data_IF_248167725558
#
_entry.id   IF_248167725558
#
_cell.length_a   1.000
_cell.length_b   1.000
_cell.length_c   1.000
_cell.angle_alpha   90.00
_cell.angle_beta   90.00
_cell.angle_gamma   90.00
#
_symmetry.space_group_name_H-M   'P 1'
#
loop_
_entity.id
_entity.type
_entity.pdbx_description
1 polymer ?
#
# COMPACT_ATOMS: atom_id res chain seq x y z
N UNK A 1 -21.03 -30.33 22.75
CA UNK A 1 -19.84 -30.07 21.24
C UNK A 1 -20.14 -31.70 20.96
N UNK A 2 -20.11 -31.45 19.07
CA UNK A 2 -20.58 -32.73 18.33
C UNK A 2 -19.22 -33.06 18.00
N UNK A 3 -19.15 -34.69 17.51
CA UNK A 3 -18.19 -34.58 16.87
C UNK A 3 -18.51 -35.84 15.63
N UNK A 4 -17.80 -35.43 14.41
CA UNK A 4 -18.27 -35.95 13.21
C UNK A 4 -16.97 -36.71 12.27
N UNK A 5 -17.28 -38.03 12.43
CA UNK A 5 -15.59 -38.84 11.64
C UNK A 5 -16.46 -39.08 10.24
N UNK A 6 -15.62 -38.49 9.30
CA UNK A 6 -15.78 -38.63 7.89
C UNK A 6 -14.62 -39.17 7.03
N UNK A 7 -14.95 -40.61 6.69
CA UNK A 7 -14.06 -41.62 5.93
C UNK A 7 -14.07 -41.48 4.51
N UNK A 8 -12.61 -40.38 4.50
CA UNK A 8 -12.58 -39.96 3.22
C UNK A 8 -11.21 -40.92 2.76
N UNK A 9 -9.69 -40.79 1.74
CA UNK A 9 -8.58 -41.72 1.80
C UNK A 9 -7.94 -41.98 2.97
N UNK A 10 -8.35 -40.89 4.10
CA UNK A 10 -7.93 -41.24 5.65
C UNK A 10 -9.32 -40.63 6.24
N UNK A 11 -9.33 -41.41 7.53
CA UNK A 11 -10.45 -40.62 8.62
C UNK A 11 -10.08 -39.42 9.07
N UNK A 12 -10.98 -38.48 9.00
CA UNK A 12 -10.95 -36.98 9.09
C UNK A 12 -12.12 -37.33 10.32
N UNK A 13 -11.11 -36.63 11.66
CA UNK A 13 -12.84 -36.50 12.57
C UNK A 13 -12.94 -34.52 13.05
N UNK A 14 -13.87 -34.03 12.80
CA UNK A 14 -13.98 -32.97 12.84
C UNK A 14 -14.78 -33.16 14.75
N UNK A 15 -14.45 -31.40 15.29
CA UNK A 15 -15.37 -31.10 16.20
C UNK A 15 -15.59 -29.68 15.68
N UNK A 16 -16.72 -29.30 16.66
CA UNK A 16 -17.42 -28.07 15.73
C UNK A 16 -18.56 -28.50 17.27
N UNK A 17 -18.93 -26.64 17.45
CA UNK A 17 -20.17 -26.55 18.54
C UNK A 17 -21.36 -26.06 18.01
N UNK A 18 -21.81 -26.05 16.45
CA UNK A 18 -22.70 -24.97 16.12
C UNK A 18 -23.37 -25.93 15.29
N UNK A 19 -22.63 -27.52 14.53
CA UNK A 19 -23.33 -28.04 13.05
C UNK A 19 -23.80 -29.32 13.91
N UNK A 20 -24.42 -30.07 12.34
CA UNK A 20 -23.87 -31.00 12.82
C UNK A 20 -23.75 -31.72 11.48
N UNK A 21 -23.80 -32.95 10.99
CA UNK A 21 -23.23 -34.09 10.18
C UNK A 21 -23.88 -33.77 8.94
N UNK A 22 -25.66 -33.34 8.92
CA UNK A 22 -26.72 -33.07 7.77
C UNK A 22 -26.37 -31.50 8.33
N UNK A 23 -27.15 -30.70 6.89
CA UNK A 23 -27.01 -31.17 5.52
C UNK A 23 -25.71 -32.11 4.94
N UNK A 24 -25.60 -33.12 4.91
CA UNK A 24 -24.83 -33.84 3.96
C UNK A 24 -24.83 -33.32 2.62
N UNK A 25 -23.74 -32.88 1.87
CA UNK A 25 -23.37 -32.37 0.99
C UNK A 25 -22.57 -33.24 -0.12
N UNK A 26 -22.14 -32.98 -1.29
CA UNK A 26 -21.46 -33.09 -1.98
C UNK A 26 -19.68 -32.82 -2.51
N UNK A 27 -18.43 -33.25 -2.39
CA UNK A 27 -17.61 -32.92 -2.61
C UNK A 27 -17.00 -33.52 -4.46
N UNK A 28 -16.38 -32.99 -4.98
CA UNK A 28 -15.35 -33.49 -6.14
C UNK A 28 -14.05 -34.08 -5.27
N UNK A 29 -13.79 -35.51 -5.96
CA UNK A 29 -12.26 -36.10 -5.48
C UNK A 29 -11.96 -36.39 -6.67
N UNK A 30 -10.73 -36.58 -6.98
CA UNK A 30 -9.67 -37.57 -7.92
C UNK A 30 -9.59 -38.67 -7.26
N UNK A 31 -10.20 -39.58 -8.38
CA UNK A 31 -10.04 -41.05 -7.84
C UNK A 31 -8.87 -41.73 -8.84
N UNK A 32 -7.74 -42.22 -8.85
CA UNK A 32 -6.69 -42.52 -8.80
C UNK A 32 -6.94 -44.16 -9.80
N UNK A 33 -8.12 -44.67 -8.67
CA UNK A 33 -7.81 -46.21 -9.12
C UNK A 33 -8.74 -46.35 -10.30
N UNK A 34 -9.80 -45.50 -10.32
CA UNK A 34 -10.37 -45.51 -11.92
C UNK A 34 -9.42 -45.28 -13.25
N UNK A 35 -9.46 -46.51 -13.98
CA UNK A 35 -9.00 -45.92 -15.14
C UNK A 35 -9.93 -45.34 -16.53
N UNK A 36 -10.26 -44.67 -17.10
CA UNK A 36 -8.85 -43.44 -17.07
C UNK A 36 -9.21 -42.97 -15.68
N UNK A 37 -8.47 -42.20 -15.35
CA UNK A 37 -8.70 -41.37 -13.87
C UNK A 37 -9.60 -40.41 -14.05
N UNK A 38 -10.68 -40.42 -12.99
CA UNK A 38 -11.38 -39.04 -13.37
C UNK A 38 -12.23 -38.45 -11.96
N UNK A 39 -12.94 -37.64 -12.05
CA UNK A 39 -13.20 -37.02 -10.65
C UNK A 39 -14.39 -37.88 -10.46
N UNK A 40 -14.63 -38.24 -9.13
CA UNK A 40 -15.85 -38.45 -8.75
C UNK A 40 -16.62 -37.75 -7.53
N UNK A 41 -17.97 -37.78 -7.70
CA UNK A 41 -18.77 -36.67 -6.58
C UNK A 41 -18.82 -38.05 -5.49
N UNK A 42 -18.17 -37.39 -4.39
CA UNK A 42 -18.21 -38.46 -2.87
C UNK A 42 -19.15 -37.75 -2.13
N UNK A 43 -20.13 -38.25 -1.29
CA UNK A 43 -20.64 -37.60 0.01
C UNK A 43 -19.98 -36.88 0.72
N UNK A 44 -20.15 -36.12 1.67
CA UNK A 44 -18.85 -35.34 2.43
C UNK A 44 -20.13 -34.46 3.48
N UNK A 45 -20.55 -35.06 4.83
CA UNK A 45 -20.71 -34.13 5.66
C UNK A 45 -20.37 -31.85 5.28
N UNK A 46 -22.11 -31.74 5.90
CA UNK A 46 -21.88 -30.18 5.09
C UNK A 46 -20.56 -29.55 5.95
N UNK A 47 -20.26 -30.03 7.61
CA UNK A 47 -19.54 -29.22 7.98
C UNK A 47 -18.29 -29.53 7.15
N UNK A 48 -17.52 -30.38 6.61
CA UNK A 48 -16.35 -30.14 6.27
C UNK A 48 -16.65 -29.44 4.52
N UNK A 49 -17.16 -28.77 4.07
CA UNK A 49 -17.60 -27.72 3.53
C UNK A 49 -17.03 -26.77 4.06
N UNK A 50 -17.78 -26.36 5.29
CA UNK A 50 -17.42 -25.43 6.10
C UNK A 50 -16.57 -25.31 6.45
N UNK A 51 -16.06 -26.09 7.12
CA UNK A 51 -14.12 -26.34 7.51
C UNK A 51 -12.92 -24.86 5.90
N UNK A 52 -13.22 -25.93 5.13
CA UNK A 52 -12.48 -25.69 3.74
C UNK A 52 -12.79 -24.46 3.43
N UNK A 53 -14.26 -23.92 3.42
CA UNK A 53 -14.26 -22.59 3.17
C UNK A 53 -13.00 -21.89 3.75
N UNK A 54 -13.04 -21.70 5.01
CA UNK A 54 -13.36 -20.87 6.32
C UNK A 54 -11.61 -21.42 6.63
N UNK A 55 -11.17 -22.29 6.16
CA UNK A 55 -9.73 -22.80 6.95
C UNK A 55 -8.46 -22.02 5.29
N UNK A 56 -7.56 -21.59 5.26
CA UNK A 56 -6.43 -20.78 4.90
C UNK A 56 -6.63 -19.44 4.62
N UNK A 57 -7.22 -19.12 5.69
CA UNK A 57 -7.29 -17.21 6.31
C UNK A 57 -5.98 -17.08 6.33
N UNK A 58 -5.01 -17.82 7.46
CA UNK A 58 -4.15 -17.89 7.92
C UNK A 58 -3.10 -17.97 6.86
N UNK A 59 -2.86 -18.99 5.95
CA UNK A 59 -2.07 -19.44 4.74
C UNK A 59 -2.03 -18.59 3.62
N UNK A 60 -3.61 -17.14 3.40
CA UNK A 60 -3.82 -16.00 2.84
C UNK A 60 -2.60 -15.05 2.91
N UNK A 61 -3.12 -14.77 4.36
CA UNK A 61 -2.12 -13.84 5.02
C UNK A 61 -0.37 -13.93 5.14
N UNK A 62 -0.05 -15.25 5.47
CA UNK A 62 1.34 -15.73 5.26
C UNK A 62 1.89 -15.64 3.59
N UNK A 63 1.22 -16.18 2.93
CA UNK A 63 1.36 -16.11 1.47
C UNK A 63 1.68 -14.36 0.72
N UNK A 64 0.77 -13.42 1.14
CA UNK A 64 0.90 -12.25 1.05
C UNK A 64 2.34 -11.56 1.68
N UNK A 65 2.22 -11.83 3.31
CA UNK A 65 3.68 -11.38 3.67
C UNK A 65 4.25 -12.36 3.13
N UNK A 66 5.07 -12.98 2.19
CA UNK A 66 6.20 -13.86 1.93
C UNK A 66 6.72 -13.22 -0.12
N UNK A 67 5.50 -12.45 -0.01
CA UNK A 67 5.66 -11.57 -1.62
C UNK A 67 6.66 -10.77 -1.45
N UNK A 68 6.36 -9.55 -0.46
CA UNK A 68 6.88 -8.76 -0.42
C UNK A 68 7.36 -8.19 1.42
N UNK A 69 7.72 -9.60 2.18
CA UNK A 69 8.78 -9.39 3.15
C UNK A 69 9.01 -7.87 3.55
N UNK A 70 8.96 -7.16 4.73
CA UNK A 70 10.04 -6.21 4.93
C UNK A 70 11.22 -7.09 6.14
N UNK A 71 11.90 -7.45 5.80
CA UNK A 71 13.18 -7.92 6.71
C UNK A 71 14.41 -6.52 7.15
N UNK A 72 14.57 -7.31 8.60
CA UNK A 72 15.43 -6.21 9.08
C UNK A 72 15.99 -7.55 9.32
N UNK A 73 17.82 -7.01 8.92
CA UNK A 73 18.91 -7.82 9.64
C UNK A 73 19.16 -7.36 10.61
N UNK A 74 19.18 -7.76 11.65
CA UNK A 74 19.55 -7.62 12.77
C UNK A 74 19.87 -8.50 14.13
N UNK A 75 20.55 -8.41 15.25
CA UNK A 75 20.89 -9.12 16.14
C UNK A 75 19.07 -9.66 17.11
N UNK A 76 18.87 -8.04 17.24
CA UNK A 76 17.80 -7.49 17.94
C UNK A 76 16.49 -8.24 17.59
N UNK A 77 16.34 -9.50 18.05
CA UNK A 77 14.76 -10.30 17.74
C UNK A 77 13.62 -9.74 17.66
N UNK A 78 13.14 -8.88 18.67
CA UNK A 78 11.97 -8.19 19.09
C UNK A 78 11.80 -7.43 17.78
N UNK A 79 12.90 -6.62 16.97
CA UNK A 79 12.53 -6.14 15.73
C UNK A 79 11.70 -6.60 14.50
N UNK A 80 12.14 -8.37 14.62
CA UNK A 80 11.35 -8.95 13.59
C UNK A 80 9.67 -8.86 13.45
N UNK A 81 9.04 -9.16 14.69
CA UNK A 81 7.92 -9.17 15.57
C UNK A 81 7.29 -7.46 15.31
N UNK A 82 7.81 -6.55 15.23
CA UNK A 82 7.60 -5.23 14.99
C UNK A 82 7.67 -5.20 13.98
N UNK A 83 8.15 -5.33 12.82
CA UNK A 83 7.93 -5.01 11.38
C UNK A 83 7.31 -5.81 10.85
N UNK A 84 7.05 -7.29 11.68
CA UNK A 84 6.21 -8.22 11.14
C UNK A 84 4.11 -7.68 11.40
N UNK A 85 4.26 -7.16 12.43
CA UNK A 85 3.00 -5.97 12.77
C UNK A 85 2.95 -5.11 11.94
N UNK A 86 3.97 -4.16 11.56
CA UNK A 86 3.80 -3.23 10.33
C UNK A 86 3.36 -4.00 9.32
N UNK A 87 3.50 -4.85 8.73
CA UNK A 87 3.93 -6.11 7.21
C UNK A 87 2.13 -6.39 7.38
N UNK A 88 1.51 -6.78 8.47
CA UNK A 88 0.22 -7.24 8.28
C UNK A 88 -0.87 -6.38 8.69
N UNK A 89 -0.27 -5.63 9.33
CA UNK A 89 -1.39 -3.96 9.44
C UNK A 89 -1.49 -3.24 7.46
N UNK A 90 -0.09 -3.39 6.97
CA UNK A 90 -0.59 -2.42 5.60
C UNK A 90 -1.10 -3.90 4.66
N UNK A 91 -1.05 -5.08 4.96
CA UNK A 91 -1.82 -5.86 3.80
C UNK A 91 -2.96 -5.69 4.39
N UNK A 92 -3.56 -5.93 5.75
CA UNK A 92 -4.88 -5.47 6.37
C UNK A 92 -5.31 -3.90 5.36
N UNK A 93 -4.95 -3.09 5.73
CA UNK A 93 -4.83 -1.47 4.78
C UNK A 93 -5.29 -2.24 3.21
N UNK A 94 -4.00 -2.59 2.21
CA UNK A 94 -4.94 -3.19 1.26
C UNK A 94 -5.88 -4.02 0.82
N UNK A 95 -6.25 -5.06 1.95
CA UNK A 95 -7.17 -5.87 2.00
C UNK A 95 -8.93 -4.48 1.91
N UNK A 96 -8.44 -3.83 3.00
CA UNK A 96 -9.60 -2.92 3.22
C UNK A 96 -9.53 -2.03 1.35
N UNK A 97 -8.51 -1.28 1.21
CA UNK A 97 -8.65 -0.48 -0.07
C UNK A 97 -9.21 -1.41 -0.94
N UNK A 98 -9.21 -2.63 -1.25
CA UNK A 98 -9.77 -3.34 -2.58
C UNK A 98 -10.62 -3.45 -2.54
N UNK A 99 -11.69 -3.64 -0.81
CA UNK A 99 -13.31 -3.92 -0.95
C UNK A 99 -13.54 -2.27 -1.00
N UNK A 100 -13.04 -1.25 -0.47
CA UNK A 100 -13.65 0.28 -0.71
C UNK A 100 -13.03 -0.01 -2.31
N UNK A 101 -12.48 0.02 -3.07
CA UNK A 101 -12.39 0.02 -4.48
C UNK A 101 -13.33 -0.51 -5.44
N UNK A 102 -13.44 -1.96 -4.86
CA UNK A 102 -14.72 -2.45 -5.23
C UNK A 102 -16.03 -2.14 -5.29
N UNK A 103 -16.22 -1.26 -4.09
CA UNK A 103 -17.31 -0.80 -4.05
C UNK A 103 -17.82 0.77 -4.20
N UNK A 104 -17.02 1.40 -4.87
CA UNK A 104 -16.89 2.74 -5.04
C UNK A 104 -15.89 3.42 -5.75
N UNK A 105 -14.72 2.19 -6.77
CA UNK A 105 -14.20 3.28 -7.95
C UNK A 105 -15.05 2.77 -9.22
N UNK A 106 -14.51 3.59 -10.18
CA UNK A 106 -15.00 2.96 -11.30
C UNK A 106 -13.86 2.42 -12.41
N UNK A 107 -14.11 1.10 -12.46
CA UNK A 107 -12.74 0.23 -13.10
C UNK A 107 -12.28 1.02 -14.63
N UNK A 108 -12.64 1.28 -15.24
CA UNK A 108 -12.88 2.34 -16.75
C UNK A 108 -11.72 3.59 -16.69
N UNK A 109 -11.51 4.30 -15.10
CA UNK A 109 -11.54 5.36 -15.17
C UNK A 109 -9.79 5.41 -14.07
N UNK A 110 -9.48 4.14 -12.71
CA UNK A 110 -8.85 3.85 -12.51
C UNK A 110 -8.24 2.21 -12.18
N UNK A 111 -7.42 2.22 -12.19
CA UNK A 111 -6.64 0.49 -11.79
C UNK A 111 -6.71 0.50 -10.63
N UNK A 112 -7.15 -0.59 -9.58
CA UNK A 112 -6.92 -0.56 -8.62
C UNK A 112 -5.04 -1.39 -8.24
N UNK A 113 -4.25 -0.76 -7.44
CA UNK A 113 -3.34 -0.76 -6.96
C UNK A 113 -3.53 -2.56 -6.74
N UNK A 114 -2.00 -3.21 -7.25
CA UNK A 114 -1.57 -4.47 -6.28
C UNK A 114 -1.10 -3.91 -5.50
N UNK A 115 -0.22 -5.03 -4.52
CA UNK A 115 0.08 -5.39 -2.90
C UNK A 115 1.30 -4.58 -3.34
N UNK A 116 2.21 -4.54 -4.29
CA UNK A 116 3.45 -3.97 -4.20
C UNK A 116 3.11 -2.96 -5.00
N UNK A 117 1.91 -2.16 -5.66
CA UNK A 117 2.50 -0.76 -5.84
C UNK A 117 1.59 -0.22 -4.46
N UNK A 118 0.81 -0.71 -3.77
CA UNK A 118 0.06 -0.09 -2.34
C UNK A 118 1.03 0.16 -1.38
N UNK A 119 2.14 -1.15 -1.32
CA UNK A 119 3.65 -0.80 -0.05
C UNK A 119 4.47 -0.04 -0.67
N UNK A 120 4.06 0.43 -2.27
CA UNK A 120 5.57 1.97 -2.42
C UNK A 120 4.70 2.85 -2.31
N UNK A 121 3.25 2.91 -2.99
CA UNK A 121 2.20 4.14 -2.14
C UNK A 121 3.02 4.68 -1.18
N UNK A 122 2.45 4.08 0.05
CA UNK A 122 2.90 3.43 1.31
C UNK A 122 4.20 4.26 1.63
N UNK A 123 5.06 3.46 1.45
CA UNK A 123 6.52 3.54 1.94
C UNK A 123 6.97 5.46 0.98
N UNK A 124 6.44 6.11 -0.50
CA UNK A 124 6.98 7.08 -0.84
C UNK A 124 6.11 8.18 0.22
N UNK A 125 4.93 8.12 0.36
CA UNK A 125 3.94 8.63 1.55
C UNK A 125 4.46 9.12 2.88
N UNK A 126 5.00 7.72 3.55
CA UNK A 126 5.81 8.32 5.15
C UNK A 126 7.12 8.70 4.70
N UNK A 127 7.88 8.80 3.43
CA UNK A 127 9.04 9.06 3.17
C UNK A 127 9.10 10.66 3.18
N UNK A 128 7.75 11.33 2.41
CA UNK A 128 7.60 12.51 2.24
C UNK A 128 7.45 12.67 3.54
N UNK A 129 6.65 12.52 4.10
CA UNK A 129 6.05 13.12 5.79
C UNK A 129 7.03 13.26 6.33
N UNK A 130 8.04 12.68 6.64
CA UNK A 130 9.51 12.72 7.14
C UNK A 130 10.14 14.06 6.42
N UNK A 131 9.80 15.09 7.51
CA UNK A 131 11.42 16.18 6.56
C UNK A 131 12.67 15.82 6.96
N UNK A 132 13.49 15.98 5.93
CA UNK A 132 14.30 15.67 5.98
C UNK A 132 14.66 16.09 7.62
N UNK A 133 14.77 15.40 8.64
CA UNK A 133 15.63 15.69 10.16
C UNK A 133 17.10 16.24 9.16
N UNK A 134 17.32 17.71 9.46
CA UNK A 134 18.46 18.50 8.95
C UNK A 134 19.25 17.35 9.38
N UNK A 135 19.76 16.36 8.74
CA UNK A 135 20.90 15.22 9.06
C UNK A 135 21.89 16.16 9.37
N UNK A 136 23.00 16.50 10.57
CA UNK A 136 23.85 17.10 10.66
C UNK A 136 24.45 16.56 9.49
N UNK A 137 25.43 17.41 8.32
CA UNK A 137 26.31 17.04 7.05
C UNK A 137 27.19 15.89 7.77
N UNK A 138 26.81 14.55 7.38
CA UNK A 138 27.50 13.60 7.76
C UNK A 138 29.36 13.96 7.42
N UNK A 139 30.16 12.93 7.99
CA UNK A 139 31.58 13.33 7.60
C UNK A 139 32.09 14.04 5.98
N UNK A 140 32.22 14.75 5.60
CA UNK A 140 32.42 15.45 4.21
C UNK A 140 32.98 14.34 3.44
N UNK A 141 32.94 13.65 2.30
CA UNK A 141 33.03 12.62 1.24
C UNK A 141 34.55 13.37 0.95
N UNK A 142 35.56 12.98 1.50
CA UNK A 142 36.69 13.23 0.70
C UNK A 142 37.17 12.89 -0.69
N UNK A 143 37.70 13.77 -1.72
CA UNK A 143 37.58 13.85 -3.14
C UNK A 143 36.18 13.34 -3.73
N UNK A 144 35.07 13.93 -4.39
CA UNK A 144 34.84 14.25 -5.47
C UNK A 144 35.09 15.17 -5.89
N UNK A 145 35.90 14.64 -7.52
CA UNK A 145 36.19 15.44 -8.74
C UNK A 145 35.28 16.71 -8.98
N UNK A 146 35.92 18.02 -9.21
CA UNK A 146 34.94 18.53 -9.67
C UNK A 146 33.72 18.66 -10.46
N UNK A 147 34.18 17.47 -11.46
CA UNK A 147 33.43 17.23 -12.32
C UNK A 147 32.13 15.96 -11.49
N UNK A 148 32.33 15.28 -10.52
CA UNK A 148 31.16 15.04 -10.18
C UNK A 148 30.82 15.36 -9.19
N UNK A 149 31.28 16.62 -8.83
CA UNK A 149 30.26 17.72 -7.58
C UNK A 149 29.37 18.01 -8.35
N UNK A 150 29.87 18.56 -9.70
CA UNK A 150 28.92 19.74 -10.84
C UNK A 150 27.66 18.27 -11.49
N UNK A 151 28.69 17.50 -11.56
CA UNK A 151 26.87 16.26 -12.10
C UNK A 151 25.58 15.70 -11.36
N UNK A 152 26.47 15.82 -9.97
CA UNK A 152 25.50 15.80 -8.74
C UNK A 152 24.77 17.31 -8.40
N UNK A 153 25.51 18.51 -8.72
CA UNK A 153 24.51 19.40 -8.88
C UNK A 153 23.90 19.74 -10.30
N UNK A 154 24.26 19.47 -10.98
CA UNK A 154 23.10 19.39 -12.30
C UNK A 154 22.28 18.17 -12.11
N UNK A 155 22.29 16.96 -11.60
CA UNK A 155 21.26 15.79 -10.97
C UNK A 155 19.85 16.43 -10.18
N UNK A 156 20.54 17.47 -9.14
CA UNK A 156 19.69 18.24 -8.29
C UNK A 156 18.71 19.49 -8.74
N UNK A 157 19.53 19.84 -10.37
CA UNK A 157 18.39 20.90 -10.69
C UNK A 157 16.71 19.91 -11.18
N UNK A 158 16.27 20.40 -10.31
CA UNK A 158 14.70 20.28 -10.52
C UNK A 158 14.27 21.48 -11.36
N UNK A 159 14.13 20.31 -12.95
CA UNK A 159 13.32 21.20 -13.98
C UNK A 159 11.88 21.47 -13.12
N UNK A 160 11.73 22.51 -13.51
CA UNK A 160 10.45 23.41 -12.90
C UNK A 160 9.27 23.10 -13.76
N UNK A 161 9.31 22.81 -14.90
CA UNK A 161 8.47 22.05 -15.55
C UNK A 161 8.12 20.58 -15.75
N UNK A 162 8.94 20.14 -14.92
CA UNK A 162 8.25 18.60 -14.70
C UNK A 162 8.29 18.45 -13.37
N UNK A 163 8.19 18.66 -12.40
CA UNK A 163 7.89 18.46 -11.23
C UNK A 163 6.89 17.42 -10.56
N UNK A 164 7.51 16.05 -10.58
CA UNK A 164 6.59 15.15 -10.02
C UNK A 164 5.67 15.40 -8.86
N UNK A 165 4.56 15.70 -9.07
CA UNK A 165 3.57 15.89 -8.14
C UNK A 165 3.84 14.95 -6.80
N UNK A 166 3.17 15.34 -5.78
CA UNK A 166 3.68 14.63 -4.60
C UNK A 166 2.13 13.64 -4.29
N UNK A 167 1.74 12.61 -3.79
CA UNK A 167 0.66 11.95 -3.57
C UNK A 167 0.14 12.29 -3.04
N UNK A 168 -1.22 12.60 -3.79
CA UNK A 168 -2.44 13.02 -2.77
C UNK A 168 -2.88 12.73 -1.62
N UNK A 169 -2.29 11.87 -1.14
CA UNK A 169 -2.23 11.54 0.57
C UNK A 169 -1.68 12.62 1.27
N UNK A 170 -0.27 12.70 1.34
CA UNK A 170 0.74 13.57 1.50
C UNK A 170 0.58 15.14 1.12
N UNK A 171 -0.70 15.49 -0.02
CA UNK A 171 -1.18 16.74 -0.25
C UNK A 171 -2.26 17.07 0.43
N UNK A 172 -2.94 15.92 1.25
CA UNK A 172 -3.70 16.07 1.60
C UNK A 172 -3.86 15.90 3.21
N UNK A 173 -3.13 15.53 3.60
CA UNK A 173 -2.66 15.56 5.08
C UNK A 173 -2.49 16.19 6.46
N UNK A 174 -3.28 17.58 6.15
CA UNK A 174 -3.15 18.60 6.60
C UNK A 174 -2.17 19.05 7.59
N UNK A 175 -0.67 18.39 7.49
CA UNK A 175 0.43 18.81 9.16
C UNK A 175 1.26 19.03 7.80
N UNK A 176 1.97 20.07 7.91
CA UNK A 176 3.65 20.45 7.52
C UNK A 176 3.94 21.26 6.47
N UNK A 177 2.46 21.35 5.50
CA UNK A 177 2.91 22.73 4.82
C UNK A 177 3.29 23.82 4.83
N UNK A 178 4.01 24.27 5.26
CA UNK A 178 4.70 25.68 5.50
C UNK A 178 5.18 26.14 4.61
N UNK A 179 4.77 27.49 4.40
CA UNK A 179 5.41 28.38 3.19
C UNK A 179 6.95 28.43 3.17
N UNK A 180 7.07 28.81 2.48
CA UNK A 180 8.95 29.27 2.44
C UNK A 180 9.27 29.95 0.99
N UNK A 181 10.03 31.20 0.85
CA UNK A 181 10.57 31.79 -0.14
C UNK A 181 11.41 31.54 -0.78
N UNK A 182 11.68 31.15 -2.25
CA UNK A 182 12.57 31.09 -2.79
C UNK A 182 13.35 32.04 -3.58
N UNK A 183 14.56 31.74 -4.07
CA UNK A 183 14.77 33.03 -4.93
C UNK A 183 14.62 32.97 -6.03
N UNK A 184 14.28 31.84 -6.69
CA UNK A 184 13.90 30.97 -7.87
C UNK A 184 12.24 30.96 -8.08
N UNK A 185 11.33 31.98 -9.32
CA UNK A 185 10.81 31.53 -9.20
C UNK A 185 10.03 30.34 -10.35
N UNK A 186 8.93 29.95 -9.51
CA UNK A 186 8.35 28.61 -10.34
C UNK A 186 7.12 28.57 -10.70
N UNK A 187 6.62 28.00 -11.60
CA UNK A 187 4.73 27.64 -11.96
C UNK A 187 4.43 27.63 -10.68
N UNK A 188 2.63 27.93 -10.58
CA UNK A 188 2.22 27.15 -9.80
C UNK A 188 1.81 25.85 -10.16
N UNK A 189 1.88 24.74 -9.17
CA UNK A 189 1.62 23.43 -9.38
C UNK A 189 -0.17 22.96 -9.51
N UNK A 190 -0.66 24.16 -8.91
CA UNK A 190 -2.11 24.00 -8.82
C UNK A 190 -2.84 24.03 -10.26
N UNK A 191 -3.31 22.65 -10.65
CA UNK A 191 -3.99 22.51 -12.11
C UNK A 191 -5.11 23.32 -12.50
N UNK A 192 -4.97 24.50 -13.31
CA UNK A 192 -5.36 25.61 -14.00
C UNK A 192 -4.92 26.96 -13.48
N UNK A 193 -3.75 26.67 -12.83
CA UNK A 193 -2.88 27.84 -12.13
C UNK A 193 -1.94 28.16 -12.93
N UNK A 194 -1.44 29.34 -13.63
CA UNK A 194 -0.55 29.80 -14.57
C UNK A 194 0.23 30.71 -14.02
N UNK A 195 0.17 30.62 -12.28
CA UNK A 195 1.01 32.00 -11.86
C UNK A 195 2.10 31.93 -11.44
N UNK A 196 3.05 32.76 -12.06
CA UNK A 196 5.00 32.29 -11.48
C UNK A 196 4.83 32.93 -9.99
N UNK A 197 5.41 32.39 -9.19
CA UNK A 197 5.40 32.67 -7.95
C UNK A 197 6.74 32.28 -7.56
N UNK A 198 7.47 33.15 -5.96
CA UNK A 198 8.61 32.56 -5.62
C UNK A 198 8.59 31.91 -4.17
N UNK A 199 6.64 31.99 -3.75
CA UNK A 199 6.27 30.61 -2.38
C UNK A 199 6.48 29.50 -3.25
N UNK A 200 7.05 28.51 -1.99
CA UNK A 200 6.67 26.81 -2.23
C UNK A 200 6.66 26.42 -0.94
N UNK A 201 5.75 25.35 -0.86
CA UNK A 201 5.68 24.53 0.09
C UNK A 201 7.07 23.56 0.44
N UNK A 202 7.30 23.98 1.67
CA UNK A 202 8.66 22.95 2.08
C UNK A 202 8.04 20.98 2.27
N UNK A 203 7.09 20.72 2.36
CA UNK A 203 7.02 19.24 2.45
C UNK A 203 6.46 19.20 0.91
N UNK A 204 5.70 19.59 0.25
CA UNK A 204 5.65 18.90 -0.79
C UNK A 204 6.42 19.39 -2.32
N UNK A 205 7.50 20.02 -1.81
CA UNK A 205 8.42 20.67 -2.50
C UNK A 205 8.25 21.54 -4.39
N UNK A 206 6.82 22.30 -4.06
CA UNK A 206 6.24 22.67 -4.99
C UNK A 206 6.28 24.33 -5.39
N UNK A 207 6.01 25.09 -5.96
CA UNK A 207 5.52 26.36 -6.52
C UNK A 207 4.05 26.28 -6.09
N UNK A 208 3.32 27.56 -4.99
CA UNK A 208 2.34 27.76 -4.84
C UNK A 208 1.59 29.47 -4.86
N UNK A 209 0.47 29.80 -5.39
CA UNK A 209 0.12 31.20 -5.14
C UNK A 209 -0.29 31.36 -3.66
N UNK A 210 -0.04 32.72 -3.33
CA UNK A 210 -0.29 33.03 -1.96
C UNK A 210 -0.97 34.44 -2.25
N UNK A 211 -1.32 35.25 -3.61
CA UNK A 211 -1.96 36.52 -3.54
C UNK A 211 -3.50 36.15 -4.39
N UNK A 212 -3.92 37.61 -3.39
CA UNK A 212 -5.68 37.29 -3.89
C UNK A 212 -5.58 38.15 -5.39
N UNK A 213 -5.56 38.76 -6.05
CA UNK A 213 -5.62 39.40 -6.94
C UNK A 213 -6.40 39.13 -8.05
N UNK A 214 -6.59 37.53 -8.13
CA UNK A 214 -7.88 36.68 -8.76
C UNK A 214 -7.79 35.41 -7.77
N UNK A 215 -8.82 35.77 -7.09
CA UNK A 215 -9.75 34.39 -6.53
C UNK A 215 -9.38 33.48 -6.11
N UNK A 216 -8.07 32.98 -5.54
CA UNK A 216 -8.04 31.70 -4.86
C UNK A 216 -6.79 31.75 -4.37
N UNK A 217 -6.92 31.45 -2.75
CA UNK A 217 -5.62 31.32 -2.30
C UNK A 217 -5.18 29.36 -2.60
N UNK A 218 -4.53 29.56 -3.61
CA UNK A 218 -3.96 28.04 -4.42
C UNK A 218 -2.73 27.27 -3.81
N UNK A 219 -2.15 28.11 -2.32
CA UNK A 219 -1.87 27.33 -1.52
C UNK A 219 -2.89 26.54 -0.79
N UNK A 220 -4.02 27.23 0.04
CA UNK A 220 -4.89 26.65 0.84
C UNK A 220 -5.81 26.05 0.03
N UNK A 221 -5.81 25.97 -0.92
CA UNK A 221 -6.50 24.88 -2.01
C UNK A 221 -5.87 23.54 -2.30
N UNK A 222 -4.36 23.39 -2.16
CA UNK A 222 -4.01 22.73 -2.39
C UNK A 222 -3.75 21.73 -1.10
N UNK A 223 -3.96 21.82 0.14
CA UNK A 223 -3.97 20.77 0.98
C UNK A 223 -5.96 20.39 1.18
N UNK A 224 -6.60 20.91 0.52
CA UNK A 224 -8.23 20.68 0.41
C UNK A 224 -8.45 19.54 -0.42
N UNK A 225 -9.41 18.39 0.03
CA UNK A 225 -9.94 17.47 -0.41
C UNK A 225 -11.30 18.47 -0.92
N UNK A 226 -10.96 18.39 -2.69
CA UNK A 226 -11.80 18.53 -3.45
C UNK A 226 -12.43 17.54 -3.64
N UNK A 227 -13.75 17.22 -3.52
CA UNK A 227 -14.08 15.72 -4.07
C UNK A 227 -14.68 16.73 -4.88
N UNK A 228 -14.60 15.99 -6.79
CA UNK A 228 -15.68 15.98 -7.84
C UNK A 228 -16.31 14.27 -8.10
#
# INVERSE_FOLDING_TARGET
MRVVRWSDNKVISLIYTYGSAYPMKTCQRWDRSSTPAKKVTVDCPGIVQVYNTNMGGVDKMDSCLGLYRMFFRGKKWYLRIFFHIIDMAVINAWLLYRRDFAACANPNKVKCLSLYEFKSSVANSLRIQTNPLVRPPGRPATSLSTAEARRLHNMNRIDTRNTVLPQPEVVTDMVGHFPDVRKTRGICALKGCKGAVVFYCIKCKVHLCISNKRKLLCYISWGRFTFR
#
